data_IF_824739545636
#
_entry.id   IF_824739545636
#
_cell.length_a   1.000
_cell.length_b   1.000
_cell.length_c   1.000
_cell.angle_alpha   90.00
_cell.angle_beta   90.00
_cell.angle_gamma   90.00
#
_symmetry.space_group_name_H-M   'P 1'
#
loop_
_entity.id
_entity.type
_entity.pdbx_description
1 polymer ?
#
# COMPACT_ATOMS: atom_id res chain seq x y z
N UNK A 1 -16.87 7.22 6.11
CA UNK A 1 -16.77 6.40 7.29
C UNK A 1 -16.53 8.05 8.27
N UNK A 2 -17.29 8.66 9.09
CA UNK A 2 -16.88 9.53 10.32
C UNK A 2 -16.30 9.14 11.06
N UNK A 3 -15.06 9.51 11.75
CA UNK A 3 -14.56 9.21 12.66
C UNK A 3 -15.22 9.74 13.94
N UNK A 4 -16.08 11.02 14.37
CA UNK A 4 -16.51 11.05 15.14
C UNK A 4 -17.94 10.11 15.56
N UNK A 5 -18.59 9.73 14.92
CA UNK A 5 -19.65 8.74 14.77
C UNK A 5 -18.99 7.42 15.23
N UNK A 6 -17.72 6.99 15.23
CA UNK A 6 -17.43 5.82 15.63
C UNK A 6 -16.43 6.39 16.76
N UNK A 7 -16.05 7.40 17.54
CA UNK A 7 -15.41 7.89 18.61
C UNK A 7 -16.46 7.57 19.83
N UNK A 8 -17.66 7.90 19.39
CA UNK A 8 -19.01 8.08 19.95
C UNK A 8 -19.61 6.54 20.42
N UNK A 9 -19.72 5.95 19.21
CA UNK A 9 -19.41 4.18 19.57
C UNK A 9 -18.75 3.73 20.69
N UNK A 10 -17.80 4.10 19.99
CA UNK A 10 -16.26 3.37 21.39
C UNK A 10 -16.36 4.46 22.83
N UNK A 11 -16.75 5.39 22.78
CA UNK A 11 -17.39 6.01 23.92
C UNK A 11 -18.70 4.87 24.31
N UNK A 12 -19.70 5.04 23.73
CA UNK A 12 -20.76 4.08 24.29
C UNK A 12 -20.53 3.04 24.74
N UNK A 13 -19.78 2.34 23.79
CA UNK A 13 -19.62 0.94 24.82
C UNK A 13 -18.56 1.09 25.84
N UNK A 14 -17.62 2.16 25.89
CA UNK A 14 -16.63 1.79 27.59
C UNK A 14 -17.50 2.03 28.37
N UNK A 15 -18.38 2.79 28.47
CA UNK A 15 -19.39 2.89 29.27
C UNK A 15 -20.43 1.42 29.87
N UNK A 16 -20.70 0.51 28.84
CA UNK A 16 -21.11 -0.76 29.28
C UNK A 16 -19.65 -1.54 29.95
N UNK A 17 -18.81 -1.87 29.44
CA UNK A 17 -18.07 -2.62 29.22
C UNK A 17 -16.71 -2.35 29.69
N UNK A 18 -15.90 -1.11 29.95
CA UNK A 18 -15.31 -0.67 30.55
C UNK A 18 -14.50 0.23 29.20
N UNK A 19 -13.19 0.17 29.14
CA UNK A 19 -12.44 1.24 28.45
C UNK A 19 -11.54 0.00 27.70
N UNK A 20 -11.88 0.53 26.21
CA UNK A 20 -11.55 -0.58 25.13
C UNK A 20 -9.95 -0.31 25.06
N UNK A 21 -9.29 -1.45 25.29
CA UNK A 21 -7.89 -1.55 25.30
C UNK A 21 -7.01 -1.24 23.71
N UNK A 22 -7.85 -1.40 23.17
CA UNK A 22 -7.27 -1.75 21.10
C UNK A 22 -8.63 -0.88 20.22
N UNK A 23 -8.23 -0.30 19.08
CA UNK A 23 -9.57 0.20 18.00
C UNK A 23 -8.53 -0.56 16.78
N UNK A 24 -8.95 -1.77 16.42
CA UNK A 24 -8.81 -2.13 15.50
C UNK A 24 -9.49 -2.36 14.21
N UNK A 25 -9.14 -2.57 12.79
CA UNK A 25 -10.08 -2.19 11.91
C UNK A 25 -9.28 -3.30 10.91
N UNK A 26 -9.53 -3.69 9.97
CA UNK A 26 -8.92 -4.64 8.51
C UNK A 26 -9.00 -3.80 7.21
N UNK A 27 -10.31 -3.28 7.00
CA UNK A 27 -10.53 -2.24 5.61
C UNK A 27 -10.03 -1.09 5.61
N UNK A 28 -8.98 -1.50 4.26
CA UNK A 28 -7.87 -0.10 3.56
C UNK A 28 -8.35 1.52 4.47
N UNK A 29 -10.07 1.28 3.80
CA UNK A 29 -10.65 2.74 3.85
C UNK A 29 -10.64 3.46 5.36
N UNK A 30 -10.80 2.44 6.60
CA UNK A 30 -10.70 2.36 7.80
C UNK A 30 -9.52 3.11 8.14
N UNK A 31 -8.37 3.19 8.11
CA UNK A 31 -7.23 2.71 8.59
C UNK A 31 -6.43 4.45 9.02
N UNK A 32 -7.41 5.21 8.05
CA UNK A 32 -6.87 6.98 8.97
C UNK A 32 -7.97 7.63 9.79
N UNK A 33 -9.45 7.07 9.48
CA UNK A 33 -10.47 7.54 10.77
C UNK A 33 -10.19 6.89 11.62
N UNK A 34 -9.71 5.54 11.52
CA UNK A 34 -9.21 4.88 13.16
C UNK A 34 -8.19 4.95 13.49
N UNK A 35 -7.27 6.06 12.52
CA UNK A 35 -5.97 6.56 13.42
C UNK A 35 -6.47 7.89 14.33
N UNK A 36 -7.77 8.74 13.70
CA UNK A 36 -7.91 9.79 14.07
C UNK A 36 -8.59 9.73 15.49
N UNK A 37 -9.88 8.42 15.40
CA UNK A 37 -10.20 8.03 16.88
C UNK A 37 -9.35 7.84 17.83
N UNK A 38 -8.20 6.90 17.53
CA UNK A 38 -7.16 6.33 18.47
C UNK A 38 -6.35 7.99 19.29
N UNK A 39 -6.28 8.82 18.33
CA UNK A 39 -5.47 10.02 18.77
C UNK A 39 -6.53 11.15 19.68
N UNK A 40 -7.71 10.89 19.38
CA UNK A 40 -8.57 11.74 19.98
C UNK A 40 -8.87 11.08 21.34
N UNK A 41 -9.07 9.60 21.51
CA UNK A 41 -9.42 9.03 22.27
C UNK A 41 -8.37 8.87 23.57
N UNK A 42 -7.08 8.92 23.10
CA UNK A 42 -5.61 8.68 23.64
C UNK A 42 -5.71 6.91 23.91
N UNK A 43 -6.02 6.34 22.43
CA UNK A 43 -6.02 4.88 22.50
C UNK A 43 -4.59 4.27 22.05
N UNK A 44 -3.75 3.10 22.10
CA UNK A 44 -3.14 3.53 22.10
C UNK A 44 -2.89 2.54 20.63
N UNK A 45 -2.33 2.97 19.45
CA UNK A 45 -1.99 2.54 18.12
C UNK A 45 -1.15 3.48 17.07
N UNK A 46 -1.36 3.04 15.63
CA UNK A 46 -1.22 4.21 14.63
C UNK A 46 -2.39 5.46 14.88
N UNK A 47 -2.11 6.42 14.80
CA UNK A 47 -2.29 7.12 14.92
C UNK A 47 -2.84 8.07 13.34
N UNK A 48 -3.60 8.69 13.05
CA UNK A 48 -3.36 9.35 11.88
C UNK A 48 -2.81 9.53 10.86
N UNK A 49 -1.83 10.69 11.30
CA UNK A 49 -0.44 10.87 10.67
C UNK A 49 0.63 9.77 9.90
N UNK A 50 0.54 8.88 11.06
CA UNK A 50 1.19 7.88 10.52
C UNK A 50 0.30 6.32 9.17
N UNK A 51 -1.19 6.70 10.08
CA UNK A 51 -1.77 5.78 9.37
C UNK A 51 -1.75 6.61 7.62
N UNK A 52 -2.04 7.99 7.34
CA UNK A 52 -1.72 8.64 6.20
C UNK A 52 -0.71 7.81 5.09
N UNK A 53 0.70 7.92 5.84
CA UNK A 53 1.41 7.39 5.49
C UNK A 53 1.63 5.88 4.47
N UNK A 54 0.82 4.93 5.27
CA UNK A 54 0.37 4.23 4.63
C UNK A 54 -0.89 3.78 3.58
N UNK A 55 -1.56 4.84 3.85
CA UNK A 55 -3.09 5.03 3.01
C UNK A 55 -2.79 6.31 2.22
N UNK A 56 -1.90 6.51 1.87
CA UNK A 56 -1.86 7.59 0.33
C UNK A 56 -0.80 7.03 -0.23
N UNK A 57 -0.33 6.78 -1.25
CA UNK A 57 0.35 6.36 -1.98
C UNK A 57 1.49 7.23 -2.73
N UNK A 58 1.48 8.60 -3.27
CA UNK A 58 2.35 9.50 -2.97
C UNK A 58 3.00 9.60 -1.89
N UNK A 59 2.39 10.04 -1.11
CA UNK A 59 3.24 9.80 0.26
C UNK A 59 4.64 9.30 1.11
N UNK A 60 3.76 7.53 0.54
CA UNK A 60 4.36 6.31 0.87
C UNK A 60 5.64 6.54 0.35
N UNK A 61 5.18 6.61 -0.63
CA UNK A 61 6.51 6.57 -1.79
C UNK A 61 7.89 7.54 -1.86
N UNK A 62 6.98 8.93 -1.06
CA UNK A 62 8.04 10.17 -0.47
C UNK A 62 8.72 9.55 0.70
N UNK A 63 8.06 8.92 1.53
CA UNK A 63 8.73 8.81 2.55
C UNK A 63 9.71 7.10 2.56
N UNK A 64 9.38 6.45 1.53
CA UNK A 64 10.18 5.30 1.44
C UNK A 64 11.55 6.29 0.59
N UNK A 65 11.40 6.99 -0.19
CA UNK A 65 12.68 7.32 -1.74
C UNK A 65 13.20 8.38 -0.56
N UNK A 66 13.02 9.12 0.63
CA UNK A 66 13.69 10.02 1.35
C UNK A 66 14.76 9.08 2.26
N UNK A 67 13.94 7.78 2.58
CA UNK A 67 14.50 7.27 3.72
C UNK A 67 15.85 6.47 2.98
N UNK A 68 15.80 6.18 1.45
CA UNK A 68 16.28 5.49 0.81
C UNK A 68 16.14 3.73 0.33
N UNK A 69 14.97 3.78 0.75
CA UNK A 69 14.33 2.36 0.37
C UNK A 69 13.68 2.14 -1.00
N UNK A 70 13.76 1.29 -1.68
CA UNK A 70 13.59 1.30 -2.97
C UNK A 70 12.71 1.20 -3.96
N UNK A 71 11.84 2.16 -4.14
CA UNK A 71 10.75 2.39 -4.69
C UNK A 71 10.84 2.99 -6.59
N UNK A 72 9.69 2.60 -7.15
CA UNK A 72 9.91 3.46 -8.26
C UNK A 72 9.58 4.65 -8.12
N UNK A 73 10.24 5.19 -9.06
CA UNK A 73 10.05 7.10 -9.70
C UNK A 73 8.67 7.52 -9.75
N UNK A 74 8.36 8.65 -8.84
CA UNK A 74 6.99 8.78 -9.05
C UNK A 74 6.48 10.25 -8.96
N UNK A 75 6.06 10.62 -8.95
CA UNK A 75 5.00 12.43 -8.54
C UNK A 75 3.67 12.14 -8.64
N UNK A 76 3.90 13.29 -7.23
CA UNK A 76 2.01 13.50 -7.34
C UNK A 76 1.32 14.31 -7.91
N UNK A 77 0.64 14.25 -8.67
CA UNK A 77 -0.18 14.88 -9.63
C UNK A 77 -1.59 15.73 -9.28
N UNK A 78 -1.69 16.50 -9.94
CA UNK A 78 -2.95 17.79 -9.34
C UNK A 78 -3.82 18.09 -10.75
N UNK A 79 -2.91 17.99 -11.50
CA UNK A 79 -3.29 18.07 -13.13
C UNK A 79 -2.65 17.39 -14.41
N UNK A 80 -3.21 17.21 -15.48
CA UNK A 80 -2.99 16.37 -16.33
C UNK A 80 -1.40 16.90 -16.80
N UNK A 81 -1.22 18.29 -16.94
CA UNK A 81 0.02 19.13 -17.58
C UNK A 81 1.29 18.56 -16.53
N UNK A 82 1.08 18.03 -15.31
CA UNK A 82 1.91 18.14 -13.90
C UNK A 82 2.46 16.09 -14.70
N UNK A 83 1.37 15.49 -15.05
CA UNK A 83 1.42 13.80 -15.53
C UNK A 83 2.47 14.10 -16.56
N UNK A 84 2.35 15.08 -18.05
CA UNK A 84 2.93 15.04 -19.16
C UNK A 84 4.13 14.99 -18.89
N UNK A 85 4.18 16.08 -17.69
CA UNK A 85 5.80 16.32 -17.34
C UNK A 85 6.92 15.34 -16.91
N UNK A 86 5.92 14.29 -16.13
CA UNK A 86 6.83 13.16 -15.65
C UNK A 86 7.08 12.35 -16.34
N UNK A 87 5.68 12.48 -17.48
CA UNK A 87 6.21 10.98 -18.47
C UNK A 87 7.61 11.48 -19.63
N UNK A 88 7.52 12.95 -19.99
CA UNK A 88 8.42 13.40 -20.53
C UNK A 88 10.00 13.15 -19.78
N UNK A 89 9.62 13.12 -19.01
CA UNK A 89 11.41 13.15 -17.90
C UNK A 89 11.61 11.78 -17.46
N UNK A 90 11.07 10.90 -17.93
CA UNK A 90 10.48 9.09 -17.49
C UNK A 90 10.61 8.25 -18.37
N UNK A 91 10.13 8.76 -19.26
CA UNK A 91 9.41 8.18 -20.75
C UNK A 91 8.03 6.97 -20.21
N UNK A 92 8.12 6.26 -21.46
CA UNK A 92 7.23 5.29 -21.66
C UNK A 92 7.81 3.61 -21.10
N UNK A 93 7.02 2.64 -20.22
CA UNK A 93 5.32 2.97 -19.50
C UNK A 93 5.40 3.57 -18.66
N UNK A 94 4.72 3.78 -17.90
CA UNK A 94 4.31 4.61 -16.85
C UNK A 94 3.08 4.08 -16.42
N UNK A 95 2.78 4.15 -15.10
CA UNK A 95 1.13 3.89 -14.21
C UNK A 95 1.09 5.01 -13.54
N UNK A 96 -0.22 5.45 -13.94
CA UNK A 96 -1.42 6.36 -13.55
C UNK A 96 -2.33 5.86 -12.10
N UNK A 97 -2.49 6.28 -11.42
CA UNK A 97 -3.33 5.89 -10.41
C UNK A 97 -3.89 7.16 -9.61
N UNK A 98 -4.83 6.76 -8.37
CA UNK A 98 -5.27 7.70 -7.60
C UNK A 98 -4.49 7.84 -5.97
N UNK A 99 -4.27 8.51 -5.55
CA UNK A 99 -3.53 8.56 -4.29
C UNK A 99 -3.78 7.27 -3.60
N UNK A 100 -5.02 6.73 -3.17
CA UNK A 100 -5.62 6.01 -2.24
C UNK A 100 -6.79 5.63 -2.92
N UNK A 101 -6.62 3.69 -2.61
CA UNK A 101 -7.50 3.03 -3.40
C UNK A 101 -7.22 1.61 -2.80
N UNK A 102 -7.85 0.50 -3.44
CA UNK A 102 -7.16 -1.06 -2.79
C UNK A 102 -8.03 -1.53 -4.17
N UNK A 103 -7.21 -2.98 -4.54
CA UNK A 103 -7.46 -4.11 -5.40
C UNK A 103 -6.88 -3.45 -7.08
N UNK A 104 -6.27 -2.71 -7.42
CA UNK A 104 -5.60 -2.56 -8.65
C UNK A 104 -7.07 -1.51 -9.24
N UNK A 105 -8.11 -0.69 -8.50
CA UNK A 105 -9.01 0.01 -9.10
C UNK A 105 -8.69 1.05 -9.55
N UNK A 106 -9.02 1.15 -10.65
CA UNK A 106 -8.19 2.65 -11.75
C UNK A 106 -7.01 2.58 -11.34
N UNK A 107 -6.17 1.82 -11.92
CA UNK A 107 -4.93 1.80 -12.02
C UNK A 107 -4.54 1.41 -13.37
N UNK A 108 -3.70 2.37 -14.30
CA UNK A 108 -3.73 2.30 -15.81
C UNK A 108 -2.23 2.27 -15.63
N UNK A 109 -1.87 1.32 -16.96
CA UNK A 109 -0.44 1.32 -17.34
C UNK A 109 -0.54 1.52 -18.73
N UNK A 110 -0.07 2.37 -18.68
CA UNK A 110 0.38 3.49 -19.82
C UNK A 110 1.63 3.57 -20.84
N UNK A 111 1.00 2.79 -22.08
CA UNK A 111 3.12 2.91 -22.77
C UNK A 111 2.82 4.15 -23.67
N UNK A 112 1.88 4.82 -24.49
CA UNK A 112 2.13 5.69 -25.29
C UNK A 112 1.00 7.04 -24.89
N UNK A 113 1.07 8.12 -25.55
CA UNK A 113 0.49 9.49 -25.49
C UNK A 113 -1.06 8.75 -25.39
N UNK A 114 -1.52 7.89 -26.44
CA UNK A 114 -3.06 7.80 -26.32
C UNK A 114 -3.68 7.20 -25.37
N UNK A 115 -2.69 6.39 -24.77
CA UNK A 115 -3.23 5.32 -23.34
C UNK A 115 -3.25 6.56 -22.47
N UNK A 116 -2.26 7.42 -22.62
CA UNK A 116 -2.35 8.68 -21.32
C UNK A 116 -3.68 9.76 -21.50
N UNK A 117 -4.26 10.01 -22.51
CA UNK A 117 -4.83 10.85 -22.92
C UNK A 117 -5.97 9.87 -22.33
N UNK A 118 -6.20 8.50 -22.01
CA UNK A 118 -7.17 7.93 -21.62
C UNK A 118 -7.60 7.81 -20.21
N UNK A 119 -6.44 7.81 -19.61
CA UNK A 119 -5.95 7.53 -18.50
C UNK A 119 -6.61 8.78 -17.67
N UNK A 120 -5.71 9.76 -18.35
CA UNK A 120 -6.37 10.99 -17.63
C UNK A 120 -8.02 11.49 -17.89
N UNK A 121 -8.08 10.89 -19.01
CA UNK A 121 -9.69 11.34 -18.78
C UNK A 121 -10.72 10.67 -17.87
N UNK A 122 -10.17 8.99 -17.39
CA UNK A 122 -10.90 8.90 -16.33
C UNK A 122 -10.34 8.97 -15.39
N UNK A 123 -8.92 9.37 -14.76
CA UNK A 123 -8.53 9.65 -13.48
C UNK A 123 -9.15 11.22 -13.06
N UNK A 124 -8.72 12.01 -14.16
CA UNK A 124 -8.95 13.62 -14.02
C UNK A 124 -8.49 14.26 -12.41
N UNK A 125 -6.83 14.39 -12.63
CA UNK A 125 -5.98 14.62 -11.75
C UNK A 125 -6.70 16.24 -11.42
N UNK A 126 -6.74 16.30 -10.11
CA UNK A 126 -6.90 17.98 -9.60
C UNK A 126 -6.82 18.12 -7.96
N UNK A 127 -6.51 19.16 -7.67
CA UNK A 127 -6.51 19.73 -6.16
C UNK A 127 -7.13 18.44 -5.35
N UNK A 128 -8.26 18.64 -5.36
CA UNK A 128 -9.23 17.58 -5.02
C UNK A 128 -9.07 16.02 -5.02
N UNK A 129 -8.49 15.67 -5.92
CA UNK A 129 -8.63 14.23 -6.86
C UNK A 129 -7.30 13.71 -6.82
N UNK A 130 -6.15 13.98 -6.30
CA UNK A 130 -4.62 13.74 -6.46
C UNK A 130 -4.46 12.54 -6.79
N UNK A 131 -3.59 12.79 -7.99
CA UNK A 131 -3.60 11.56 -8.28
C UNK A 131 -1.90 10.73 -8.23
N UNK A 132 -1.12 9.66 -8.60
CA UNK A 132 0.23 9.28 -8.67
C UNK A 132 0.59 8.65 -10.21
N UNK A 133 1.34 9.36 -10.63
CA UNK A 133 2.40 9.13 -11.53
C UNK A 133 3.61 8.41 -11.40
N UNK A 134 3.92 7.33 -11.73
CA UNK A 134 4.88 6.12 -11.46
C UNK A 134 5.72 5.90 -12.67
N UNK A 135 7.11 5.54 -12.30
CA UNK A 135 7.68 4.50 -14.06
C UNK A 135 6.76 3.18 -13.34
N UNK A 136 6.86 2.45 -14.58
CA UNK A 136 6.58 0.97 -14.39
C UNK A 136 7.20 -0.27 -14.62
N UNK A 137 7.16 -0.46 -13.38
CA UNK A 137 8.27 -1.34 -12.82
C UNK A 137 8.08 -3.18 -14.19
N UNK A 138 9.18 -3.49 -14.75
CA UNK A 138 9.02 -4.93 -14.99
C UNK A 138 9.59 -5.89 -14.41
N UNK A 139 8.92 -6.84 -13.70
CA UNK A 139 9.51 -7.86 -13.22
C UNK A 139 8.37 -8.43 -12.08
N UNK A 140 8.65 -9.82 -11.51
CA UNK A 140 8.33 -10.91 -10.93
C UNK A 140 7.01 -9.68 -9.22
N UNK A 141 6.13 -10.27 -9.03
CA UNK A 141 5.17 -9.53 -8.42
C UNK A 141 4.78 -10.60 -7.50
N UNK A 142 5.17 -9.91 -6.00
CA UNK A 142 5.07 -10.65 -4.49
C UNK A 142 4.46 -9.99 -3.29
N UNK A 143 3.71 -10.26 -2.60
CA UNK A 143 3.37 -9.98 -1.12
C UNK A 143 4.81 -10.11 -0.14
N UNK A 144 4.26 -9.39 1.12
CA UNK A 144 5.52 -9.69 2.28
C UNK A 144 4.43 -8.89 3.47
N UNK A 145 3.47 -10.24 4.11
CA UNK A 145 3.11 -9.43 5.04
C UNK A 145 3.15 -9.94 6.67
N UNK A 146 3.65 -8.54 7.18
CA UNK A 146 3.69 -8.77 8.61
C UNK A 146 2.67 -8.52 9.72
N UNK A 147 3.36 -9.36 11.38
CA UNK A 147 2.85 -9.15 12.06
C UNK A 147 3.93 -7.81 13.05
N UNK A 148 3.22 -6.75 13.24
CA UNK A 148 4.32 -6.09 14.00
C UNK A 148 3.68 -5.72 15.35
N UNK A 149 4.91 -6.05 16.72
CA UNK A 149 4.41 -5.03 17.56
C UNK A 149 5.04 -3.92 18.20
N UNK A 150 4.77 -2.62 18.67
CA UNK A 150 5.67 -1.58 19.14
C UNK A 150 6.64 -1.14 17.93
N UNK A 151 6.19 -1.51 17.25
CA UNK A 151 7.48 -0.85 15.42
C UNK A 151 8.63 -1.83 15.05
N UNK A 152 8.39 -3.36 15.94
CA UNK A 152 9.14 -4.58 15.95
C UNK A 152 8.35 -5.56 15.02
N UNK A 153 9.01 -6.36 14.01
CA UNK A 153 8.61 -7.27 13.29
C UNK A 153 8.47 -8.54 14.18
N UNK A 154 7.72 -9.28 14.16
CA UNK A 154 7.32 -10.60 15.10
C UNK A 154 7.43 -11.34 14.32
N UNK A 155 6.59 -11.47 13.58
CA UNK A 155 6.10 -12.65 12.13
C UNK A 155 6.20 -11.98 11.19
N UNK A 156 6.50 -12.93 9.46
CA UNK A 156 6.17 -12.48 8.58
C UNK A 156 5.80 -13.37 7.78
N UNK A 157 5.45 -13.29 6.14
CA UNK A 157 4.91 -14.41 5.47
C UNK A 157 5.48 -13.94 4.11
N UNK A 158 5.42 -14.77 2.68
CA UNK A 158 5.87 -14.41 1.88
C UNK A 158 4.68 -14.61 1.01
N UNK A 159 3.87 -14.38 -0.12
CA UNK A 159 3.36 -14.77 -1.32
C UNK A 159 3.75 -14.19 -2.65
N UNK A 160 3.86 -15.53 -3.92
CA UNK A 160 4.05 -15.32 -5.32
C UNK A 160 2.68 -15.11 -5.55
N UNK A 161 2.08 -14.27 -6.69
CA UNK A 161 1.46 -14.25 -7.55
C UNK A 161 1.55 -14.80 -8.88
N UNK A 162 0.54 -15.32 -9.40
CA UNK A 162 1.05 -16.59 -10.18
C UNK A 162 -0.44 -15.98 -11.09
N UNK A 163 -0.77 -15.55 -12.00
CA UNK A 163 0.17 -14.06 -12.91
C UNK A 163 -0.10 -13.19 -11.79
N UNK A 164 0.52 -12.17 -11.95
CA UNK A 164 0.75 -10.81 -11.45
C UNK A 164 -0.82 -10.13 -11.50
N UNK A 165 -1.14 -9.20 -10.20
CA UNK A 165 -2.44 -9.13 -9.95
C UNK A 165 -3.22 -8.25 -11.41
N UNK A 166 -1.98 -7.24 -12.06
CA UNK A 166 -3.10 -6.71 -12.60
C UNK A 166 -3.14 -7.39 -14.20
N UNK A 167 -2.68 -8.03 -14.55
CA UNK A 167 -2.74 -9.57 -15.05
C UNK A 167 -4.26 -10.00 -15.18
N UNK A 168 -4.16 -10.41 -13.86
CA UNK A 168 -5.42 -10.80 -13.75
C UNK A 168 -6.83 -9.69 -13.71
N UNK A 169 -6.75 -8.65 -13.50
CA UNK A 169 -7.57 -7.60 -13.27
C UNK A 169 -8.16 -7.11 -15.03
N UNK A 170 -6.82 -7.18 -16.32
CA UNK A 170 -6.96 -7.19 -17.34
C UNK A 170 -7.65 -8.00 -17.95
N UNK A 171 -7.95 -9.65 -17.58
CA UNK A 171 -8.36 -10.58 -18.10
C UNK A 171 -8.79 -11.29 -17.02
N UNK A 172 -10.33 -10.80 -16.54
CA UNK A 172 -11.01 -11.80 -15.15
C UNK A 172 -11.32 -13.25 -15.97
N UNK A 173 -10.79 -13.83 -17.27
CA UNK A 173 -11.09 -15.48 -17.62
C UNK A 173 -9.84 -16.11 -16.83
N UNK A 174 -8.83 -15.88 -16.50
CA UNK A 174 -7.37 -16.05 -15.80
C UNK A 174 -7.47 -16.81 -14.56
N UNK A 175 -7.24 -17.83 -14.22
CA UNK A 175 -6.80 -18.43 -12.84
C UNK A 175 -5.94 -17.58 -12.17
N UNK A 176 -6.02 -17.16 -10.97
CA UNK A 176 -5.52 -16.57 -9.98
C UNK A 176 -4.81 -17.37 -8.61
N UNK A 177 -3.37 -18.25 -9.00
CA UNK A 177 -2.91 -18.91 -7.55
C UNK A 177 -2.05 -17.65 -7.06
N UNK A 178 -1.95 -17.98 -5.38
CA UNK A 178 -1.09 -17.55 -4.71
C UNK A 178 -0.61 -18.37 -4.41
N UNK A 179 0.90 -18.33 -4.17
CA UNK A 179 1.56 -19.56 -3.35
C UNK A 179 2.54 -19.15 -2.22
N UNK A 180 2.19 -19.40 -1.37
CA UNK A 180 2.78 -19.23 0.01
C UNK A 180 3.84 -19.96 0.27
N UNK A 181 5.32 -19.65 0.24
CA UNK A 181 6.27 -20.90 0.32
C UNK A 181 6.40 -21.02 2.11
N UNK A 182 6.95 -22.16 2.38
CA UNK A 182 7.57 -22.83 3.64
C UNK A 182 8.79 -21.85 4.44
N UNK A 183 9.44 -22.10 3.26
CA UNK A 183 11.49 -21.61 3.54
C UNK A 183 11.19 -20.09 3.61
N UNK A 184 10.17 -18.97 4.43
CA UNK A 184 10.64 -17.67 4.59
C UNK A 184 11.52 -17.61 4.94
N UNK A 185 12.25 -18.26 6.12
CA UNK A 185 13.53 -18.13 6.65
C UNK A 185 15.12 -17.61 5.47
N UNK A 186 14.41 -18.91 4.47
CA UNK A 186 15.85 -18.69 3.70
C UNK A 186 16.47 -17.64 2.94
N UNK A 187 17.95 -17.67 3.03
CA UNK A 187 18.74 -16.45 3.00
C UNK A 187 18.28 -15.62 1.38
N UNK A 188 17.86 -16.33 0.03
CA UNK A 188 17.26 -15.90 -0.63
C UNK A 188 16.05 -14.82 -0.86
N UNK A 189 15.67 -14.65 0.82
CA UNK A 189 14.57 -13.66 1.14
C UNK A 189 15.74 -12.60 1.53
N UNK A 190 16.81 -12.13 2.52
CA UNK A 190 17.37 -11.83 3.54
C UNK A 190 17.28 -10.46 2.70
N UNK A 191 17.16 -9.88 0.90
CA UNK A 191 17.41 -8.80 1.01
C UNK A 191 16.15 -7.89 0.88
N UNK A 192 14.95 -8.48 0.73
CA UNK A 192 13.16 -7.87 0.72
C UNK A 192 13.20 -8.16 1.95
N UNK A 193 13.39 -8.94 3.37
CA UNK A 193 13.45 -8.79 4.74
C UNK A 193 13.70 -7.46 4.71
N UNK A 194 15.14 -6.82 4.72
CA UNK A 194 16.09 -5.92 5.17
C UNK A 194 15.30 -4.87 4.61
N UNK A 195 14.58 -4.98 3.44
CA UNK A 195 13.82 -3.37 2.53
C UNK A 195 12.48 -3.69 3.24
N UNK A 196 11.83 -4.66 3.69
CA UNK A 196 9.97 -4.98 4.00
C UNK A 196 10.51 -4.24 5.76
N UNK A 197 11.74 -4.23 6.46
CA UNK A 197 11.51 -4.05 7.82
C UNK A 197 11.96 -2.41 7.75
N UNK A 198 12.75 -1.95 7.01
CA UNK A 198 13.49 -0.49 6.48
C UNK A 198 11.97 -0.35 6.10
N UNK A 199 11.24 -0.32 5.64
CA UNK A 199 10.08 -0.17 4.60
C UNK A 199 8.77 0.64 5.93
N UNK A 200 8.83 -0.40 6.81
CA UNK A 200 7.95 -0.36 8.14
C UNK A 200 8.45 0.69 9.02
N UNK A 201 9.36 0.37 9.50
CA UNK A 201 10.12 1.58 10.77
C UNK A 201 10.28 2.41 10.02
N UNK A 202 10.39 3.67 8.81
CA UNK A 202 10.42 4.48 8.06
C UNK A 202 8.83 4.98 8.00
N UNK A 203 8.17 4.31 7.72
CA UNK A 203 6.65 4.47 7.57
C UNK A 203 5.91 4.59 9.25
N UNK A 204 6.29 4.36 9.88
CA UNK A 204 6.29 4.68 11.25
C UNK A 204 5.24 3.15 11.89
N UNK A 205 5.51 2.06 11.42
CA UNK A 205 4.57 0.92 11.51
C UNK A 205 4.75 0.87 12.91
N UNK A 206 3.52 1.09 13.83
CA UNK A 206 3.30 0.77 15.21
C UNK A 206 3.30 -0.92 15.86
N UNK A 207 2.06 -0.95 16.60
CA UNK A 207 1.38 -2.84 16.67
C UNK A 207 0.31 -2.65 15.45
N UNK A 208 0.46 -3.96 14.62
CA UNK A 208 -0.55 -3.95 14.00
C UNK A 208 -0.28 -5.21 12.65
N UNK A 209 -0.93 -5.35 11.86
CA UNK A 209 -0.74 -5.78 10.85
C UNK A 209 -0.57 -4.80 9.34
N UNK A 210 0.75 -5.25 8.92
CA UNK A 210 1.17 -4.99 7.71
C UNK A 210 0.64 -6.02 6.20
N UNK A 211 0.43 -5.28 4.95
CA UNK A 211 0.51 -5.79 3.99
C UNK A 211 1.11 -5.27 2.74
N UNK A 212 2.72 -5.90 2.38
CA UNK A 212 3.24 -4.90 1.08
C UNK A 212 3.11 -5.87 0.42
N UNK A 213 3.16 -5.04 -1.35
CA UNK A 213 3.22 -5.76 -2.73
C UNK A 213 5.24 -4.58 -3.01
N UNK A 214 5.60 -5.42 -3.73
CA UNK A 214 6.88 -5.68 -4.05
C UNK A 214 7.37 -5.96 -5.17
N UNK A 215 8.62 -5.77 -6.20
CA UNK A 215 8.78 -6.30 -7.24
C UNK A 215 10.05 -6.94 -7.13
N UNK A 216 10.37 -8.02 -7.87
CA UNK A 216 11.87 -8.71 -8.15
C UNK A 216 12.00 -8.32 -9.51
N UNK A 217 13.17 -7.41 -9.78
CA UNK A 217 13.76 -6.59 -11.16
C UNK A 217 14.62 -8.49 -11.67
N UNK A 218 14.72 -8.36 -13.01
CA UNK A 218 15.64 -9.30 -13.74
C UNK A 218 16.84 -9.19 -13.34
N UNK A 219 17.28 -7.99 -12.84
CA UNK A 219 18.56 -7.83 -12.48
C UNK A 219 18.85 -8.19 -10.57
N UNK A 220 18.07 -8.64 -10.09
CA UNK A 220 17.65 -9.27 -8.89
C UNK A 220 17.73 -8.15 -7.75
N UNK A 221 17.34 -6.80 -8.13
CA UNK A 221 17.10 -5.94 -7.75
C UNK A 221 15.67 -5.93 -6.84
N UNK A 222 15.02 -5.41 -5.84
CA UNK A 222 14.06 -5.33 -4.84
C UNK A 222 13.30 -3.90 -5.06
N UNK A 223 12.00 -3.90 -5.56
CA UNK A 223 11.21 -2.26 -5.00
C UNK A 223 10.46 -2.81 -4.30
N UNK A 224 10.17 -1.92 -3.71
CA UNK A 224 8.52 -1.27 -3.10
C UNK A 224 7.52 -1.01 -3.68
N UNK A 225 6.62 -1.83 -4.21
CA UNK A 225 5.80 -0.99 -4.72
C UNK A 225 4.53 -0.54 -4.08
N UNK A 226 3.60 -0.98 -2.54
CA UNK A 226 2.74 -0.50 -1.98
C UNK A 226 2.91 -1.07 -0.30
N UNK A 227 2.31 -0.47 0.63
CA UNK A 227 2.24 -0.54 1.95
C UNK A 227 1.19 -0.55 2.70
N UNK A 228 0.27 -1.19 2.66
CA UNK A 228 -1.22 -1.20 3.61
C UNK A 228 -0.58 -1.47 5.01
N UNK A 229 -1.17 -0.52 6.08
CA UNK A 229 -1.32 -1.28 7.71
C UNK A 229 -2.72 -1.99 7.96
N UNK A 230 -2.37 -3.12 6.75
CA UNK A 230 -3.74 -4.00 7.48
C UNK A 230 -3.38 -5.36 7.23
N UNK A 231 -4.47 -6.17 7.47
CA UNK A 231 -4.08 -7.95 6.78
C UNK A 231 -4.30 -8.13 5.43
N UNK A 232 -3.98 -8.85 4.62
CA UNK A 232 -3.73 -9.42 3.38
C UNK A 232 -5.35 -9.66 2.95
N UNK A 233 -5.26 -9.55 1.17
CA UNK A 233 -6.69 -9.64 0.41
C UNK A 233 -6.12 -11.23 0.36
N UNK A 234 -7.20 -11.54 -0.62
CA UNK A 234 -7.40 -12.59 -1.58
C UNK A 234 -7.22 -13.92 -0.52
N UNK A 235 -7.57 -13.72 0.54
CA UNK A 235 -7.99 -15.41 1.43
C UNK A 235 -6.54 -15.11 2.18
N UNK A 236 -5.60 -14.68 1.90
CA UNK A 236 -4.10 -15.00 2.05
C UNK A 236 -3.94 -15.02 3.86
N UNK A 237 -4.88 -14.23 4.76
CA UNK A 237 -5.10 -14.50 6.25
C UNK A 237 -5.61 -15.81 6.58
N UNK A 238 -6.02 -16.32 5.68
CA UNK A 238 -6.88 -17.81 5.92
C UNK A 238 -5.79 -18.87 5.72
N UNK A 239 -4.32 -18.73 5.50
CA UNK A 239 -3.55 -19.74 4.70
C UNK A 239 -2.28 -19.45 5.43
N UNK A 240 -2.05 -18.52 6.24
CA UNK A 240 -1.18 -17.96 7.08
C UNK A 240 -1.23 -18.19 8.51
#
# INVERSE_FOLDING_TARGET
LDPQQIADAVRGLARQIGPPHRLIGALEQLQVPLGEVRDALGLEGMGAEVAKNFRDKARMKTVLQRAGVPCARHQRVTSDAEAWSFVDSAGYPVVLKPTSGAGAKSTFRVADAGEMRAALASVRPSEGRQAVVEEFVVGDEFSFDTVSIRGRPVWHSLSYYLPAPLNVVDNPWIQWCVLIPREIDHPRFDDIRRVAFRALEVLGMGTGLSHMEWFRKADGSVLVSEVGARPPGAQITSLI
#
